data_IF_694304396884
#
_entry.id   IF_694304396884
#
_cell.length_a   1.000
_cell.length_b   1.000
_cell.length_c   1.000
_cell.angle_alpha   90.00
_cell.angle_beta   90.00
_cell.angle_gamma   90.00
#
_symmetry.space_group_name_H-M   'P 1'
#
loop_
_entity.id
_entity.type
_entity.pdbx_description
1 polymer ?
#
# COMPACT_ATOMS: atom_id res chain seq x y z
N UNK A 1 -15.99 -33.60 22.21
CA UNK A 1 -14.60 -33.70 21.58
C UNK A 1 -14.57 -34.37 19.89
N UNK A 2 -14.39 -32.93 19.37
CA UNK A 2 -13.48 -32.98 17.97
C UNK A 2 -13.42 -31.59 17.73
N UNK A 3 -12.86 -30.29 18.78
CA UNK A 3 -12.34 -29.29 17.99
C UNK A 3 -10.91 -29.22 18.10
N UNK A 4 -10.06 -29.88 18.58
CA UNK A 4 -8.41 -30.16 18.82
C UNK A 4 -7.73 -30.14 17.49
N UNK A 5 -8.39 -30.88 16.70
CA UNK A 5 -7.39 -30.91 15.28
C UNK A 5 -7.50 -29.74 14.39
N UNK A 6 -8.86 -29.27 14.19
CA UNK A 6 -8.74 -27.45 13.52
C UNK A 6 -7.72 -26.61 13.92
N UNK A 7 -7.77 -26.66 15.52
CA UNK A 7 -6.83 -24.88 15.46
C UNK A 7 -5.45 -25.15 15.23
N UNK A 8 -4.98 -26.73 15.23
CA UNK A 8 -3.27 -26.88 15.46
C UNK A 8 -2.94 -26.38 14.08
N UNK A 9 -3.36 -26.65 13.01
CA UNK A 9 -3.38 -26.67 11.73
C UNK A 9 -3.50 -25.38 11.39
N UNK A 10 -3.93 -24.26 11.50
CA UNK A 10 -4.26 -23.09 11.00
C UNK A 10 -3.92 -21.50 11.09
N UNK A 11 -2.84 -22.01 11.77
CA UNK A 11 -1.56 -20.74 12.41
C UNK A 11 -0.16 -20.80 11.62
N UNK A 12 -0.22 -22.33 11.42
CA UNK A 12 1.07 -22.36 10.46
C UNK A 12 0.61 -22.07 9.07
N UNK A 13 -0.74 -22.32 8.61
CA UNK A 13 -1.06 -22.42 7.12
C UNK A 13 -1.46 -20.68 6.52
N UNK A 14 -1.81 -20.23 7.72
CA UNK A 14 -1.95 -18.39 7.53
C UNK A 14 -1.03 -17.87 7.08
N UNK A 15 0.24 -18.15 7.90
CA UNK A 15 1.62 -17.77 7.68
C UNK A 15 1.46 -17.85 6.31
N UNK A 16 1.93 -19.08 5.93
CA UNK A 16 1.99 -19.62 4.55
C UNK A 16 1.34 -19.17 3.07
N UNK A 17 0.03 -18.87 3.72
CA UNK A 17 -0.90 -18.21 2.85
C UNK A 17 -0.13 -16.86 2.56
N UNK A 18 -0.32 -15.90 3.54
CA UNK A 18 0.40 -14.79 3.32
C UNK A 18 1.32 -14.66 2.75
N UNK A 19 2.55 -15.80 2.75
CA UNK A 19 3.75 -15.35 2.11
C UNK A 19 3.98 -15.81 0.53
N UNK A 20 2.35 -16.27 0.21
CA UNK A 20 2.15 -16.16 -1.29
C UNK A 20 1.69 -15.52 -1.80
N UNK A 21 1.31 -14.12 -0.94
CA UNK A 21 1.18 -13.22 -1.70
C UNK A 21 2.21 -11.97 -1.34
N UNK A 22 3.30 -12.46 -0.73
CA UNK A 22 4.47 -11.82 -1.01
C UNK A 22 4.92 -12.27 -2.48
N UNK A 23 5.31 -13.42 -2.37
CA UNK A 23 6.06 -14.17 -3.53
C UNK A 23 5.26 -14.12 -4.97
N UNK A 24 4.12 -14.27 -5.21
CA UNK A 24 2.96 -14.57 -6.37
C UNK A 24 2.27 -12.46 -6.81
N UNK A 25 2.55 -12.00 -5.98
CA UNK A 25 1.57 -10.79 -5.83
C UNK A 25 0.57 -11.13 -5.81
N UNK A 26 -0.36 -9.75 -5.99
CA UNK A 26 -0.99 -9.47 -5.61
C UNK A 26 -2.25 -10.26 -5.79
N UNK A 27 -1.97 -11.50 -6.06
CA UNK A 27 -3.21 -12.54 -6.37
C UNK A 27 -5.27 -12.53 -5.38
N UNK A 28 -6.72 -12.22 -6.09
CA UNK A 28 -7.21 -12.19 -5.62
C UNK A 28 -7.78 -12.96 -4.80
N UNK A 29 -7.25 -14.43 -5.28
CA UNK A 29 -7.73 -15.45 -5.17
C UNK A 29 -7.74 -16.21 -3.62
N UNK A 30 -5.98 -15.36 -3.02
CA UNK A 30 -5.37 -15.57 -1.97
C UNK A 30 -6.11 -14.72 -0.73
N UNK A 31 -6.67 -13.83 -0.93
CA UNK A 31 -7.50 -12.76 -0.22
C UNK A 31 -8.72 -13.70 -0.05
N UNK A 32 -9.49 -14.31 -0.83
CA UNK A 32 -10.84 -15.40 -1.14
C UNK A 32 -10.55 -15.99 0.12
N UNK A 33 -9.01 -17.16 0.13
CA UNK A 33 -8.83 -18.17 0.69
C UNK A 33 -8.80 -17.47 2.46
N UNK A 34 -8.41 -16.69 2.28
CA UNK A 34 -7.97 -16.08 3.89
C UNK A 34 -9.34 -15.71 3.96
N UNK A 35 -10.20 -15.20 3.57
CA UNK A 35 -11.60 -14.81 3.88
C UNK A 35 -12.51 -16.30 4.57
N UNK A 36 -12.58 -17.01 3.32
CA UNK A 36 -12.78 -18.64 3.40
C UNK A 36 -12.37 -19.15 5.31
N UNK A 37 -11.30 -18.99 5.79
CA UNK A 37 -10.54 -19.01 6.95
C UNK A 37 -11.52 -18.45 8.05
N UNK A 38 -11.76 -17.05 7.89
CA UNK A 38 -12.59 -16.06 9.14
C UNK A 38 -14.22 -16.49 9.36
N UNK A 39 -14.86 -17.83 8.77
CA UNK A 39 -15.88 -18.50 8.64
C UNK A 39 -16.12 -19.79 8.55
N UNK A 40 -16.21 -20.37 9.17
CA UNK A 40 -16.26 -22.45 9.57
C UNK A 40 -17.56 -22.49 9.77
N UNK A 41 -18.58 -23.09 8.54
CA UNK A 41 -20.03 -23.30 8.37
C UNK A 41 -20.58 -22.15 9.21
N UNK A 42 -20.77 -21.38 8.40
CA UNK A 42 -21.61 -19.96 8.63
C UNK A 42 -21.25 -19.61 9.98
N UNK A 43 -20.37 -19.75 10.79
CA UNK A 43 -20.04 -19.38 12.03
C UNK A 43 -18.70 -18.40 11.97
N UNK A 44 -18.62 -17.67 12.66
CA UNK A 44 -17.34 -16.45 12.29
C UNK A 44 -16.39 -17.35 13.55
N UNK A 45 -14.76 -17.15 13.14
CA UNK A 45 -14.02 -17.78 14.02
C UNK A 45 -12.93 -16.92 14.34
N UNK A 46 -13.13 -16.62 15.79
CA UNK A 46 -12.43 -15.51 16.35
C UNK A 46 -10.91 -15.85 16.46
N UNK A 47 -10.64 -16.61 16.31
CA UNK A 47 -9.08 -16.94 16.36
C UNK A 47 -8.34 -16.61 14.60
N UNK A 48 -9.63 -17.27 14.12
CA UNK A 48 -8.62 -17.54 12.90
C UNK A 48 -8.58 -15.48 12.38
N UNK A 49 -9.43 -14.87 12.71
CA UNK A 49 -9.73 -13.46 12.27
C UNK A 49 -8.33 -12.92 13.28
N UNK A 50 -8.03 -13.02 14.26
CA UNK A 50 -7.17 -12.50 15.05
C UNK A 50 -5.86 -12.85 14.39
N UNK A 51 -5.58 -14.11 14.21
CA UNK A 51 -4.25 -14.30 13.54
C UNK A 51 -4.01 -14.22 12.00
N UNK A 52 -5.20 -13.94 11.41
CA UNK A 52 -4.93 -13.09 9.91
C UNK A 52 -4.86 -11.46 10.20
N UNK A 53 -5.30 -11.13 11.30
CA UNK A 53 -5.19 -9.53 11.30
C UNK A 53 -3.41 -9.24 11.62
N UNK A 54 -3.30 -10.23 12.75
CA UNK A 54 -1.77 -10.13 13.42
C UNK A 54 -0.65 -10.01 12.34
N UNK A 55 -1.08 -11.10 11.64
CA UNK A 55 0.04 -11.68 10.68
C UNK A 55 -0.24 -10.81 9.00
N UNK A 56 -1.04 -9.92 8.70
CA UNK A 56 -1.32 -9.06 7.67
C UNK A 56 -1.47 -7.46 7.73
N UNK A 57 -1.39 -6.76 8.97
CA UNK A 57 -1.58 -5.55 9.25
C UNK A 57 -0.32 -4.75 9.60
N UNK A 58 0.84 -6.01 10.13
CA UNK A 58 1.83 -5.00 10.68
C UNK A 58 2.89 -4.56 9.60
N UNK A 59 2.93 -5.58 8.26
CA UNK A 59 3.72 -5.27 7.56
C UNK A 59 3.87 -4.36 6.37
N UNK A 60 2.32 -3.30 6.46
CA UNK A 60 1.86 -2.42 5.32
C UNK A 60 2.09 -3.24 3.40
N UNK A 61 2.65 -3.88 3.27
CA UNK A 61 3.20 -4.01 2.06
C UNK A 61 2.13 -4.70 1.20
N UNK A 62 1.48 -5.77 1.91
CA UNK A 62 1.33 -6.90 1.48
C UNK A 62 -0.22 -6.29 0.69
N UNK A 63 -0.85 -5.28 0.98
CA UNK A 63 -2.31 -4.13 0.86
C UNK A 63 -1.95 -3.12 0.50
N UNK A 64 -2.68 -2.59 -0.48
CA UNK A 64 -2.88 -1.12 -1.07
C UNK A 64 -3.19 -0.57 -0.04
N UNK A 65 -2.33 0.78 0.05
CA UNK A 65 -2.18 1.83 1.43
C UNK A 65 -2.94 3.01 0.23
N UNK A 66 -3.67 3.44 1.15
CA UNK A 66 -4.49 4.83 0.84
C UNK A 66 -4.18 5.99 1.79
N UNK A 67 -4.48 6.92 1.21
CA UNK A 67 -4.13 8.04 2.00
C UNK A 67 -4.46 9.43 1.48
N UNK A 68 -4.98 10.05 2.26
CA UNK A 68 -5.76 11.62 1.57
C UNK A 68 -4.71 12.50 1.73
N UNK A 69 -4.73 13.05 0.25
CA UNK A 69 -4.21 14.00 -0.36
C UNK A 69 -4.70 15.04 -0.22
N UNK A 70 -4.22 16.24 -0.25
CA UNK A 70 -4.30 17.65 -0.80
C UNK A 70 -4.40 18.07 -2.13
N UNK A 71 -5.31 18.66 -3.04
CA UNK A 71 -5.11 19.32 -4.28
C UNK A 71 -3.97 20.45 -4.43
N UNK A 72 -3.05 19.90 -5.14
CA UNK A 72 -2.03 20.84 -5.71
C UNK A 72 -2.16 21.72 -6.50
N UNK A 73 -2.00 22.73 -6.87
CA UNK A 73 -2.13 23.79 -8.16
C UNK A 73 -0.57 24.12 -8.16
N UNK A 74 -0.14 24.14 -10.01
CA UNK A 74 1.50 24.83 -9.77
C UNK A 74 0.89 26.07 -10.79
N UNK A 75 1.57 27.03 -10.46
CA UNK A 75 1.79 27.97 -12.01
C UNK A 75 2.98 28.51 -12.49
N UNK A 76 3.17 29.05 -13.36
CA UNK A 76 4.44 29.26 -14.05
C UNK A 76 4.22 30.15 -14.95
N UNK A 77 5.27 31.81 -15.18
CA UNK A 77 5.44 32.84 -16.17
C UNK A 77 5.75 31.82 -17.35
N UNK A 78 5.26 32.51 -18.25
CA UNK A 78 5.56 32.50 -19.55
C UNK A 78 7.00 32.64 -19.96
N UNK A 79 8.11 32.20 -19.30
CA UNK A 79 9.28 32.27 -19.20
C UNK A 79 10.39 30.89 -19.88
N UNK A 80 10.45 30.43 -20.97
CA UNK A 80 11.67 29.49 -21.43
C UNK A 80 12.75 29.86 -21.11
N UNK A 81 13.88 29.10 -20.68
CA UNK A 81 15.02 29.21 -20.26
C UNK A 81 15.51 27.96 -20.69
N UNK A 82 16.64 28.14 -21.92
CA UNK A 82 17.43 26.30 -22.55
C UNK A 82 18.73 26.77 -22.61
N UNK A 83 19.93 26.02 -22.19
CA UNK A 83 20.96 25.88 -22.47
C UNK A 83 21.67 25.56 -23.07
N UNK A 84 22.19 25.85 -24.50
CA UNK A 84 22.09 25.45 -25.96
C UNK A 84 23.94 25.97 -25.75
N UNK A 85 25.15 25.19 -26.43
CA UNK A 85 25.99 25.73 -26.89
C UNK A 85 26.19 26.52 -27.86
N UNK A 86 26.75 27.52 -27.81
CA UNK A 86 27.13 28.29 -29.41
C UNK A 86 25.96 29.24 -28.99
N UNK A 87 25.09 28.95 -28.01
CA UNK A 87 23.83 30.11 -28.43
C UNK A 87 23.64 30.98 -27.58
N UNK A 88 23.41 32.45 -27.86
CA UNK A 88 23.08 33.77 -27.18
C UNK A 88 22.47 33.91 -26.42
N UNK A 89 22.26 33.28 -25.78
CA UNK A 89 20.98 32.75 -24.42
C UNK A 89 22.01 33.52 -23.05
N UNK A 90 21.56 34.62 -22.12
CA UNK A 90 21.98 34.76 -21.17
C UNK A 90 22.11 33.26 -20.18
N UNK A 91 22.90 33.40 -19.54
CA UNK A 91 23.13 31.99 -18.74
C UNK A 91 23.06 32.17 -17.73
N UNK A 92 22.88 33.49 -16.93
CA UNK A 92 22.72 33.81 -15.42
C UNK A 92 20.85 34.20 -15.31
N UNK A 93 20.34 33.57 -14.16
CA UNK A 93 18.81 33.92 -14.16
C UNK A 93 18.35 34.12 -13.07
N UNK A 94 17.89 35.52 -12.24
CA UNK A 94 17.18 35.68 -11.27
C UNK A 94 15.92 36.16 -10.86
N UNK A 95 15.54 35.55 -9.93
CA UNK A 95 13.78 35.68 -9.88
C UNK A 95 13.81 35.95 -8.66
N UNK A 96 13.19 36.65 -7.49
CA UNK A 96 12.02 36.81 -6.83
C UNK A 96 10.58 36.72 -6.94
N UNK A 97 9.97 36.55 -5.46
CA UNK A 97 8.61 35.59 -5.23
C UNK A 97 8.37 36.52 -3.94
N UNK A 98 7.32 37.30 -3.86
CA UNK A 98 6.65 37.65 -2.22
C UNK A 98 5.27 37.07 -1.84
N UNK A 99 5.14 36.70 -1.16
CA UNK A 99 3.78 36.45 -0.31
C UNK A 99 3.39 37.10 0.41
N UNK A 100 1.74 37.40 0.10
CA UNK A 100 1.01 38.51 0.11
C UNK A 100 -0.01 38.21 1.74
N UNK A 101 0.28 36.70 1.88
CA UNK A 101 -0.61 36.15 3.20
C UNK A 101 0.05 35.36 3.82
N UNK A 102 0.12 35.16 5.05
CA UNK A 102 0.83 33.28 5.53
C UNK A 102 -0.36 33.01 6.27
#
# INVERSE_FOLDING_TARGET
FMCSSLNMMRDEHIKVIISLLEKHGRDPKVLDVLCSLCVGNGVAVRSSQNNICDFLLPGKNLLLQTQLVDHVASVRPNIFVGRVEGSAMYQKWYFEVTLDHI
#
